data_IF_399048818219
#
_entry.id   IF_399048818219
#
_cell.length_a   1.000
_cell.length_b   1.000
_cell.length_c   1.000
_cell.angle_alpha   90.00
_cell.angle_beta   90.00
_cell.angle_gamma   90.00
#
_symmetry.space_group_name_H-M   'P 1'
#
loop_
_entity.id
_entity.type
_entity.pdbx_description
1 polymer ?
#
# COMPACT_ATOMS: atom_id res chain seq x y z
N UNK A 1 -19.91 13.59 -29.32
CA UNK A 1 -20.05 14.84 -28.60
C UNK A 1 -21.04 14.07 -27.76
N UNK A 2 -21.09 14.39 -26.20
CA UNK A 2 -21.99 13.34 -24.98
C UNK A 2 -22.88 14.37 -24.83
N UNK A 3 -23.99 13.88 -24.51
CA UNK A 3 -25.20 14.49 -24.54
C UNK A 3 -24.93 14.69 -23.28
N UNK A 4 -26.30 15.64 -22.55
CA UNK A 4 -26.29 16.01 -21.48
C UNK A 4 -26.10 15.21 -20.42
N UNK A 5 -27.29 14.33 -20.50
CA UNK A 5 -27.78 13.31 -20.08
C UNK A 5 -26.36 12.19 -19.66
N UNK A 6 -25.40 11.99 -20.79
CA UNK A 6 -24.12 10.68 -20.82
C UNK A 6 -23.55 11.45 -19.61
N UNK A 7 -23.68 12.80 -19.78
CA UNK A 7 -22.65 13.98 -18.76
C UNK A 7 -22.35 13.74 -17.28
N UNK A 8 -23.89 13.50 -17.27
CA UNK A 8 -24.58 13.78 -15.82
C UNK A 8 -24.66 12.07 -15.29
N UNK A 9 -24.95 11.36 -16.19
CA UNK A 9 -24.57 9.66 -15.75
C UNK A 9 -23.24 9.34 -15.40
N UNK A 10 -22.24 9.90 -16.07
CA UNK A 10 -21.27 9.57 -15.88
C UNK A 10 -20.34 10.61 -14.45
N UNK A 11 -20.91 11.20 -14.08
CA UNK A 11 -20.30 11.95 -13.18
C UNK A 11 -20.81 11.23 -12.01
N UNK A 12 -22.03 10.92 -11.72
CA UNK A 12 -23.00 10.13 -10.75
C UNK A 12 -22.09 8.83 -10.72
N UNK A 13 -21.83 8.13 -11.82
CA UNK A 13 -21.53 6.77 -12.00
C UNK A 13 -19.57 6.82 -11.34
N UNK A 14 -19.07 8.29 -11.51
CA UNK A 14 -17.81 8.30 -11.12
C UNK A 14 -17.79 8.53 -9.68
N UNK A 15 -18.68 9.15 -9.15
CA UNK A 15 -19.03 9.36 -8.06
C UNK A 15 -19.00 8.07 -6.95
N UNK A 16 -19.98 7.96 -7.12
CA UNK A 16 -20.22 6.41 -6.54
C UNK A 16 -19.41 5.24 -6.60
N UNK A 17 -18.53 5.50 -8.04
CA UNK A 17 -17.63 4.15 -8.24
C UNK A 17 -16.20 4.60 -6.93
N UNK A 18 -16.15 5.97 -6.95
CA UNK A 18 -14.69 6.45 -6.24
C UNK A 18 -15.04 6.16 -4.76
N UNK A 19 -16.60 5.84 -4.14
CA UNK A 19 -16.49 5.98 -2.93
C UNK A 19 -16.44 4.14 -2.75
N UNK A 20 -17.07 3.50 -3.29
CA UNK A 20 -17.21 2.37 -3.33
C UNK A 20 -15.37 1.90 -3.11
N UNK A 21 -14.49 2.30 -4.16
CA UNK A 21 -13.68 1.70 -3.99
C UNK A 21 -13.17 2.67 -2.74
N UNK A 22 -13.10 3.78 -2.47
CA UNK A 22 -12.67 4.40 -1.30
C UNK A 22 -12.87 3.25 0.09
N UNK A 23 -14.38 3.23 -0.06
CA UNK A 23 -14.81 2.12 1.40
C UNK A 23 -14.06 0.57 1.19
N UNK A 24 -13.80 0.27 0.40
CA UNK A 24 -12.64 -1.15 0.18
C UNK A 24 -11.61 -1.29 0.77
N UNK A 25 -11.24 -0.29 -0.05
CA UNK A 25 -9.21 0.12 0.20
C UNK A 25 -9.48 0.57 1.63
N UNK A 26 -10.27 0.75 2.64
CA UNK A 26 -10.09 1.25 3.87
C UNK A 26 -10.20 -0.28 4.84
N UNK A 27 -10.96 -0.96 4.39
CA UNK A 27 -11.50 -2.22 4.68
C UNK A 27 -10.24 -3.33 4.81
N UNK A 28 -9.46 -2.88 3.79
CA UNK A 28 -8.35 -4.01 3.15
C UNK A 28 -7.32 -3.51 4.05
N UNK A 29 -7.08 -2.02 3.92
CA UNK A 29 -5.88 -1.43 4.93
C UNK A 29 -6.08 -2.16 6.56
N UNK A 30 -7.46 -2.17 6.55
CA UNK A 30 -7.11 -2.72 7.97
C UNK A 30 -6.90 -3.95 8.33
N UNK A 31 -7.18 -5.26 7.53
CA UNK A 31 -6.43 -6.38 6.94
C UNK A 31 -5.07 -6.51 6.95
N UNK A 32 -4.62 -5.47 6.05
CA UNK A 32 -3.01 -5.36 5.73
C UNK A 32 -2.32 -5.25 6.84
N UNK A 33 -2.60 -4.80 7.85
CA UNK A 33 -2.84 -4.08 9.35
C UNK A 33 -2.66 -5.08 10.27
N UNK A 34 -3.25 -6.12 9.76
CA UNK A 34 -3.73 -7.60 10.56
C UNK A 34 -2.58 -8.54 10.39
N UNK A 35 -2.70 -8.86 9.04
CA UNK A 35 -1.22 -9.93 8.07
C UNK A 35 -0.04 -8.89 8.19
N UNK A 36 0.16 -8.28 8.21
CA UNK A 36 1.43 -7.95 8.21
C UNK A 36 2.19 -7.40 9.20
N UNK A 37 1.90 -7.29 10.34
CA UNK A 37 1.86 -7.26 11.91
C UNK A 37 3.39 -7.88 11.88
N UNK A 38 4.55 -6.91 12.30
CA UNK A 38 5.46 -7.58 12.18
C UNK A 38 6.68 -7.76 11.04
N UNK A 39 6.19 -7.69 9.41
CA UNK A 39 6.94 -7.08 8.19
C UNK A 39 7.96 -6.12 8.73
N UNK A 40 7.72 -5.00 9.39
CA UNK A 40 8.48 -3.93 9.45
C UNK A 40 10.16 -4.43 9.94
N UNK A 41 9.80 -5.59 11.24
CA UNK A 41 11.02 -6.15 11.71
C UNK A 41 11.80 -7.26 11.54
N UNK A 42 10.98 -7.82 10.49
CA UNK A 42 11.53 -8.78 9.64
C UNK A 42 12.68 -8.00 8.91
N UNK A 43 11.82 -6.52 8.05
CA UNK A 43 12.88 -6.06 7.15
C UNK A 43 13.64 -5.37 7.86
N UNK A 44 14.11 -5.33 8.98
CA UNK A 44 14.98 -4.00 10.12
C UNK A 44 15.93 -5.02 10.51
N UNK A 45 15.56 -6.42 10.90
CA UNK A 45 16.23 -7.60 11.28
C UNK A 45 16.99 -7.89 9.68
N UNK A 46 16.57 -8.09 8.53
CA UNK A 46 17.78 -8.72 7.28
C UNK A 46 18.50 -7.14 6.96
N UNK A 47 18.04 -6.06 6.79
CA UNK A 47 18.97 -5.12 6.75
C UNK A 47 19.84 -4.73 7.94
N UNK A 48 19.96 -5.08 8.90
CA UNK A 48 20.40 -5.19 10.22
C UNK A 48 22.22 -6.33 9.60
N UNK A 49 20.93 -7.56 9.11
CA UNK A 49 22.07 -8.66 9.24
C UNK A 49 23.21 -8.46 7.93
N UNK A 50 22.78 -7.60 6.83
CA UNK A 50 23.41 -7.15 5.67
C UNK A 50 24.49 -6.01 6.51
N UNK A 51 24.13 -5.14 6.94
CA UNK A 51 24.69 -4.33 7.55
C UNK A 51 25.86 -5.26 8.50
N UNK A 52 25.90 -5.72 9.36
CA UNK A 52 26.77 -6.67 10.32
C UNK A 52 27.63 -7.31 9.27
N UNK A 53 27.11 -8.07 7.97
CA UNK A 53 28.17 -8.99 7.19
C UNK A 53 29.05 -7.69 6.65
N UNK A 54 28.63 -6.47 5.89
CA UNK A 54 29.20 -5.72 5.58
C UNK A 54 30.32 -4.45 6.51
N UNK A 55 30.15 -4.79 7.75
CA UNK A 55 30.54 -4.30 9.18
C UNK A 55 32.16 -4.81 9.23
N UNK A 56 31.98 -6.12 9.43
CA UNK A 56 32.51 -7.42 9.66
C UNK A 56 33.61 -7.04 8.80
N UNK A 57 33.25 -7.18 6.96
CA UNK A 57 34.42 -7.50 5.71
C UNK A 57 34.72 -5.97 5.69
N UNK A 58 34.19 -4.77 6.52
CA UNK A 58 34.99 -3.36 6.56
C UNK A 58 36.42 -3.67 7.46
N UNK A 59 35.71 -4.03 8.85
CA UNK A 59 36.90 -3.94 10.04
C UNK A 59 37.97 -5.07 9.99
N UNK A 60 37.68 -6.47 9.39
CA UNK A 60 38.65 -7.47 9.15
C UNK A 60 38.96 -7.47 8.09
N UNK A 61 38.56 -6.58 6.81
CA UNK A 61 39.36 -6.56 5.63
C UNK A 61 40.82 -5.73 5.23
#
# INVERSE_FOLDING_TARGET
MFSTGQLVFGVLFAIVFIFVIAYMYRKDLNLHRQHYKGTLWVLLAFIGFIGFIAAIKFIFS
#
